data_IF_859168790834
#
_entry.id   IF_859168790834
#
_cell.length_a   1.000
_cell.length_b   1.000
_cell.length_c   1.000
_cell.angle_alpha   90.00
_cell.angle_beta   90.00
_cell.angle_gamma   90.00
#
_symmetry.space_group_name_H-M   'P 1'
#
loop_
_entity.id
_entity.type
_entity.pdbx_description
1 polymer ?
#
# COMPACT_ATOMS: atom_id res chain seq x y z
N UNK A 1 16.40 2.80 -10.41
CA UNK A 1 14.97 1.82 -10.25
C UNK A 1 15.03 0.82 -10.73
N UNK A 2 15.48 -0.01 -11.47
CA UNK A 2 16.03 -1.75 -11.61
C UNK A 2 15.83 -2.49 -10.00
N UNK A 3 16.04 -2.21 -8.93
CA UNK A 3 16.24 -2.78 -8.13
C UNK A 3 14.72 -3.49 -7.39
N UNK A 4 13.29 -2.33 -7.74
CA UNK A 4 12.31 -2.28 -6.90
C UNK A 4 11.58 -2.89 -7.44
N UNK A 5 11.71 -3.05 -9.14
CA UNK A 5 10.60 -4.31 -9.32
C UNK A 5 10.79 -5.42 -9.26
N UNK A 6 12.34 -5.99 -8.97
CA UNK A 6 12.89 -7.35 -9.08
C UNK A 6 12.72 -7.46 -7.34
N UNK A 7 12.45 -6.94 -6.42
CA UNK A 7 11.99 -6.67 -4.89
C UNK A 7 10.39 -7.39 -5.17
N UNK A 8 9.26 -6.42 -5.54
CA UNK A 8 8.00 -6.37 -5.56
C UNK A 8 7.73 -8.17 -6.06
N UNK A 9 8.83 -8.29 -7.16
CA UNK A 9 8.47 -9.78 -8.47
C UNK A 9 8.45 -10.90 -6.82
N UNK A 10 10.15 -10.68 -6.36
CA UNK A 10 10.57 -11.75 -5.21
C UNK A 10 9.58 -11.95 -4.23
N UNK A 11 9.36 -10.71 -3.47
CA UNK A 11 8.16 -11.02 -2.62
C UNK A 11 6.96 -11.52 -2.71
N UNK A 12 6.10 -11.29 -4.18
CA UNK A 12 4.81 -11.74 -4.60
C UNK A 12 5.23 -13.41 -4.99
N UNK A 13 6.08 -13.11 -5.26
CA UNK A 13 6.64 -15.38 -5.48
C UNK A 13 6.84 -16.05 -4.07
N UNK A 14 7.64 -15.41 -3.57
CA UNK A 14 7.20 -16.31 -2.19
C UNK A 14 5.78 -16.38 -1.51
N UNK A 15 4.99 -15.23 -1.50
CA UNK A 15 4.02 -15.07 -0.85
C UNK A 15 2.74 -16.12 -2.23
N UNK A 16 2.91 -16.19 -3.46
CA UNK A 16 2.48 -17.18 -4.18
C UNK A 16 2.95 -18.39 -3.41
N UNK A 17 4.27 -18.93 -3.22
CA UNK A 17 4.71 -20.23 -2.54
C UNK A 17 4.00 -20.21 -1.22
N UNK A 18 3.26 -19.67 -0.42
CA UNK A 18 3.11 -19.40 0.60
C UNK A 18 4.03 -19.21 1.99
N UNK A 19 5.18 -18.88 1.57
CA UNK A 19 6.21 -18.84 2.97
C UNK A 19 5.76 -17.48 2.97
N UNK A 20 5.91 -15.95 2.76
CA UNK A 20 5.17 -15.00 3.32
C UNK A 20 3.51 -14.77 2.90
N UNK A 21 3.07 -15.01 4.37
CA UNK A 21 1.20 -15.00 4.53
C UNK A 21 1.27 -13.23 5.07
N UNK A 22 -0.50 -13.06 4.25
CA UNK A 22 -0.68 -11.70 4.70
C UNK A 22 -0.25 -10.66 3.84
N UNK A 23 0.80 -11.17 2.79
CA UNK A 23 0.59 -10.13 1.62
C UNK A 23 -0.38 -9.91 0.58
N UNK A 24 -0.59 -8.67 0.38
CA UNK A 24 -2.04 -7.90 -0.29
C UNK A 24 -1.36 -7.63 -2.10
N UNK A 25 0.43 -7.27 -2.01
CA UNK A 25 0.55 -6.15 -2.92
C UNK A 25 1.02 -4.71 -2.46
N UNK A 26 1.41 -4.38 -4.32
CA UNK A 26 2.28 -2.58 -3.82
C UNK A 26 0.61 -2.51 -3.46
N UNK A 27 0.99 -1.10 -2.95
CA UNK A 27 -0.40 -0.05 -2.35
C UNK A 27 -1.28 0.65 -3.65
N UNK A 28 -0.39 1.20 -4.73
CA UNK A 28 -0.60 1.79 -5.95
C UNK A 28 -1.33 0.50 -6.88
N UNK A 29 -1.41 -0.55 -6.66
CA UNK A 29 -1.81 -2.03 -7.43
C UNK A 29 -3.46 -2.18 -6.93
N UNK A 30 -3.48 -1.82 -5.33
CA UNK A 30 -4.71 -1.72 -4.96
C UNK A 30 -5.82 -0.78 -5.01
N UNK A 31 -5.99 -0.13 -5.76
CA UNK A 31 -6.68 0.62 -5.70
C UNK A 31 -6.80 2.01 -7.45
N UNK A 32 -7.48 2.52 -7.96
CA UNK A 32 -7.50 3.05 -8.78
C UNK A 32 -8.15 4.59 -8.81
N UNK A 33 -7.52 5.72 -9.55
CA UNK A 33 -8.14 6.99 -9.40
C UNK A 33 -8.51 7.59 -10.93
N UNK A 34 -9.07 8.72 -10.99
CA UNK A 34 -9.80 8.95 -12.48
C UNK A 34 -7.90 9.80 -13.09
N UNK A 35 -7.96 9.31 -14.37
CA UNK A 35 -6.53 9.73 -14.85
C UNK A 35 -6.06 11.57 -14.85
N UNK A 36 -7.29 12.41 -14.39
CA UNK A 36 -7.45 13.64 -14.40
C UNK A 36 -6.55 13.85 -13.31
N UNK A 37 -6.76 13.10 -12.17
CA UNK A 37 -5.83 12.99 -10.84
C UNK A 37 -4.61 12.04 -10.93
N UNK A 38 -4.11 11.35 -11.81
CA UNK A 38 -3.12 10.33 -11.80
C UNK A 38 -1.58 11.03 -11.57
N UNK A 39 -1.37 12.54 -11.69
CA UNK A 39 -0.19 13.24 -11.59
C UNK A 39 -0.21 13.79 -10.19
N UNK A 40 -1.50 14.38 -9.88
CA UNK A 40 -1.43 14.49 -8.64
C UNK A 40 -1.20 13.74 -7.30
N UNK A 41 -1.70 12.17 -7.57
CA UNK A 41 -1.32 11.42 -6.40
C UNK A 41 0.17 10.96 -6.98
N UNK A 42 0.60 10.81 -7.79
CA UNK A 42 2.08 9.97 -8.17
C UNK A 42 2.54 10.84 -7.45
N UNK A 43 2.41 12.50 -7.65
CA UNK A 43 3.76 13.24 -6.85
C UNK A 43 3.61 13.38 -5.50
N UNK A 44 2.32 13.78 -4.94
CA UNK A 44 1.68 13.74 -3.47
C UNK A 44 2.56 12.51 -2.46
N UNK A 45 2.18 11.32 -3.09
CA UNK A 45 2.03 10.07 -2.42
C UNK A 45 3.56 9.42 -2.86
N UNK A 46 4.40 9.68 -2.13
CA UNK A 46 5.74 8.37 -2.16
C UNK A 46 5.50 7.49 -1.50
N UNK A 47 4.58 6.58 -0.98
CA UNK A 47 4.44 5.26 -0.40
C UNK A 47 3.16 4.44 -1.57
N UNK A 48 3.12 5.18 -2.77
CA UNK A 48 2.61 4.01 -3.52
C UNK A 48 3.44 2.75 -3.76
N UNK A 49 4.47 3.00 -3.81
CA UNK A 49 5.00 1.29 -3.65
C UNK A 49 5.32 1.07 -2.57
N UNK A 50 4.83 0.95 -1.31
CA UNK A 50 4.32 0.44 0.07
C UNK A 50 4.03 -1.20 -0.50
N UNK A 51 4.31 -1.67 0.32
CA UNK A 51 3.95 -3.32 0.30
C UNK A 51 2.77 -3.37 1.36
N UNK A 52 1.15 -3.70 0.91
CA UNK A 52 0.32 -3.89 1.54
C UNK A 52 0.45 -5.38 2.55
N UNK A 53 0.26 -5.27 3.96
CA UNK A 53 0.36 -6.77 4.68
C UNK A 53 -0.97 -6.84 5.38
N UNK A 54 -1.43 -7.78 6.05
CA UNK A 54 -2.53 -7.93 7.12
C UNK A 54 -2.16 -7.92 8.51
N UNK A 55 -1.07 -7.86 8.89
CA UNK A 55 -0.42 -7.38 10.32
C UNK A 55 0.71 -7.46 10.37
N UNK A 56 1.01 -6.62 11.44
CA UNK A 56 2.54 -6.06 11.68
C UNK A 56 3.56 -7.80 11.76
N UNK A 57 2.83 -8.84 11.83
CA UNK A 57 4.13 -9.57 12.20
C UNK A 57 4.34 -10.00 10.58
N UNK A 58 3.21 -9.96 9.89
CA UNK A 58 3.65 -10.18 8.40
C UNK A 58 4.55 -9.49 7.73
N UNK A 59 4.53 -8.25 7.91
CA UNK A 59 5.29 -6.88 7.73
C UNK A 59 7.26 -7.41 8.27
N UNK A 60 6.65 -7.98 9.17
CA UNK A 60 8.45 -8.03 9.69
C UNK A 60 9.17 -9.09 9.00
N UNK A 61 8.06 -10.22 8.81
CA UNK A 61 8.54 -11.59 7.42
C UNK A 61 8.75 -11.06 6.36
N UNK A 62 7.99 -10.27 5.79
CA UNK A 62 8.62 -9.72 4.47
C UNK A 62 9.87 -8.84 4.74
N UNK A 63 10.28 -7.86 5.46
CA UNK A 63 11.50 -7.12 5.51
C UNK A 63 12.74 -8.46 5.94
N UNK A 64 12.84 -9.08 6.50
CA UNK A 64 13.55 -9.97 7.26
C UNK A 64 13.88 -11.19 5.50
N UNK A 65 12.77 -11.55 5.03
CA UNK A 65 12.98 -12.13 3.69
C UNK A 65 13.67 -11.37 2.61
N UNK A 66 13.35 -9.93 2.59
CA UNK A 66 14.14 -9.07 1.87
C UNK A 66 15.80 -8.53 2.39
N UNK A 67 16.40 -8.81 3.65
CA UNK A 67 17.78 -8.59 3.59
C UNK A 67 17.77 -9.61 3.58
N UNK A 68 17.13 -10.79 4.06
CA UNK A 68 18.26 -11.78 3.71
C UNK A 68 18.37 -12.18 2.28
N UNK A 69 17.88 -11.78 1.54
CA UNK A 69 17.73 -12.14 0.35
C UNK A 69 18.78 -11.09 -0.99
N UNK A 70 19.38 -10.02 0.05
CA UNK A 70 20.12 -8.49 -0.44
C UNK A 70 19.28 -7.66 -1.31
N UNK A 71 17.68 -7.98 -1.21
CA UNK A 71 16.47 -7.03 -2.28
C UNK A 71 16.67 -5.89 -2.22
N UNK A 72 17.18 -5.17 -1.05
CA UNK A 72 17.28 -3.61 -0.36
C UNK A 72 16.31 -3.43 0.91
N UNK A 73 15.69 -2.20 0.12
CA UNK A 73 14.40 -1.54 0.99
C UNK A 73 13.18 -1.63 0.31
N UNK A 74 12.46 -1.99 1.58
CA UNK A 74 11.11 -1.48 1.61
C UNK A 74 10.60 -1.24 2.60
N UNK A 75 9.27 -0.38 2.18
CA UNK A 75 8.08 0.06 3.17
C UNK A 75 6.95 -0.97 3.10
N UNK A 76 6.16 -1.06 4.33
CA UNK A 76 5.07 -2.12 4.69
C UNK A 76 4.26 -1.24 5.18
N UNK A 77 2.95 -1.64 4.57
CA UNK A 77 2.00 -1.21 5.76
C UNK A 77 1.22 -1.88 6.02
N UNK A 78 0.83 -1.98 7.47
CA UNK A 78 0.15 -3.09 7.97
C UNK A 78 -1.60 -2.70 8.28
N UNK A 79 -2.37 -3.52 7.85
CA UNK A 79 -3.64 -2.71 7.52
C UNK A 79 -4.33 -2.82 8.75
N UNK A 80 -3.60 -4.24 9.93
CA UNK A 80 -4.17 -4.13 11.47
C UNK A 80 -4.23 -2.58 11.79
N UNK A 81 -2.60 -2.14 11.76
CA UNK A 81 -2.53 -0.92 12.42
C UNK A 81 -3.76 0.08 11.47
N UNK A 82 -3.82 0.21 10.21
CA UNK A 82 -4.69 1.39 9.44
C UNK A 82 -5.87 1.03 9.80
N UNK A 83 -6.83 -0.01 10.37
CA UNK A 83 -8.02 0.13 10.87
C UNK A 83 -8.64 0.15 12.25
N UNK A 84 -6.96 0.82 13.35
CA UNK A 84 -7.26 1.48 14.54
C UNK A 84 -7.23 2.81 14.21
N UNK A 85 -7.02 3.11 12.93
CA UNK A 85 -7.65 4.86 12.90
C UNK A 85 -8.69 5.05 11.79
N UNK A 86 -9.28 3.72 11.54
CA UNK A 86 -10.14 3.58 10.12
C UNK A 86 -11.69 4.83 10.13
N UNK A 87 -11.85 5.45 11.21
CA UNK A 87 -13.15 5.59 12.49
C UNK A 87 -12.73 7.18 11.84
N UNK A 88 -11.48 7.54 12.01
CA UNK A 88 -10.78 9.45 11.95
C UNK A 88 -10.57 9.27 10.49
N UNK A 89 -10.20 7.96 9.22
CA UNK A 89 -10.20 8.58 8.06
C UNK A 89 -11.50 8.54 7.46
N UNK A 90 -12.48 7.83 7.88
CA UNK A 90 -13.42 7.88 7.13
C UNK A 90 -14.69 9.40 7.47
N UNK A 91 -13.92 10.56 8.40
CA UNK A 91 -14.49 11.37 8.78
C UNK A 91 -14.67 12.26 7.77
N UNK A 92 -15.81 12.51 7.11
CA UNK A 92 -15.53 13.87 6.06
C UNK A 92 -15.17 15.10 7.32
N UNK A 93 -14.56 15.67 6.20
CA UNK A 93 -13.48 16.73 6.69
C UNK A 93 -14.75 17.72 5.59
N UNK A 94 -14.32 19.43 6.19
CA UNK A 94 -14.74 20.33 5.25
C UNK A 94 -13.79 20.85 4.72
N UNK A 95 -13.40 20.48 3.80
CA UNK A 95 -12.46 21.36 2.78
C UNK A 95 -12.77 22.76 2.32
N UNK A 96 -11.45 23.73 2.47
CA UNK A 96 -11.31 24.82 1.70
C UNK A 96 -11.53 24.82 0.30
N UNK A 97 -12.67 25.94 0.54
CA UNK A 97 -13.13 26.24 -0.89
C UNK A 97 -14.14 24.82 -1.82
N UNK A 98 -14.07 23.60 -1.02
CA UNK A 98 -14.88 22.50 -1.38
C UNK A 98 -14.16 21.57 -2.15
N UNK A 99 -13.20 22.14 -2.36
CA UNK A 99 -12.30 21.00 -3.15
C UNK A 99 -12.37 19.70 -2.62
N UNK A 100 -12.70 18.64 -3.67
CA UNK A 100 -12.24 17.55 -3.39
C UNK A 100 -11.02 16.41 -2.75
N UNK A 101 -11.28 15.69 -1.71
CA UNK A 101 -9.77 15.42 -0.89
C UNK A 101 -9.46 13.86 -1.99
N UNK A 102 -8.11 13.67 -2.46
CA UNK A 102 -7.61 12.68 -2.96
C UNK A 102 -8.10 11.49 -2.83
N UNK A 103 -7.90 11.25 -1.47
CA UNK A 103 -8.54 9.98 -0.61
C UNK A 103 -9.90 9.33 -1.07
N UNK A 104 -10.71 10.32 -1.13
CA UNK A 104 -12.16 10.33 -1.28
C UNK A 104 -12.46 9.86 -3.44
N UNK A 105 -11.09 10.44 -3.66
CA UNK A 105 -11.69 9.88 -5.21
C UNK A 105 -10.77 8.74 -5.64
N UNK A 106 -9.91 7.77 -4.81
CA UNK A 106 -9.41 6.52 -4.73
C UNK A 106 -10.81 5.29 -4.91
N UNK A 107 -10.80 4.33 -5.97
CA UNK A 107 -11.55 3.65 -5.74
C UNK A 107 -10.89 2.27 -6.11
N UNK A 108 -10.76 1.79 -4.61
CA UNK A 108 -10.33 0.65 -3.95
C UNK A 108 -10.36 -0.77 -4.67
N UNK A 109 -9.84 -1.73 -4.81
CA UNK A 109 -10.01 -2.72 -5.65
C UNK A 109 -10.65 -3.94 -4.82
N UNK A 110 -10.75 -3.72 -3.43
CA UNK A 110 -11.53 -4.54 -2.51
C UNK A 110 -12.17 -3.32 -1.81
N UNK A 111 -13.05 -4.04 -1.04
CA UNK A 111 -13.48 -3.68 0.11
C UNK A 111 -12.35 -3.35 1.58
N UNK A 112 -11.67 -4.14 2.15
CA UNK A 112 -10.98 -4.07 2.78
C UNK A 112 -9.33 -3.37 3.04
N UNK A 113 -9.34 -2.93 1.61
CA UNK A 113 -8.26 -1.54 1.55
C UNK A 113 -9.33 -0.36 1.36
N UNK A 114 -10.60 -0.32 1.51
CA UNK A 114 -11.41 1.23 2.02
C UNK A 114 -10.99 1.85 3.27
N UNK A 115 -10.20 1.32 3.81
CA UNK A 115 -9.80 2.17 5.23
C UNK A 115 -9.60 3.55 5.35
#
# INVERSE_FOLDING_TARGET
>A
EHYRGKLIRAVYEQSKAGRLRGVHGRLGDLGTIPKKFDVAVSTACGMLDAIVVDRTEDAQAVIEFIRREDLGRATCISLQKIREIEREMQQKVETPEGTPRLVDLIKPAKPEYAV
#
